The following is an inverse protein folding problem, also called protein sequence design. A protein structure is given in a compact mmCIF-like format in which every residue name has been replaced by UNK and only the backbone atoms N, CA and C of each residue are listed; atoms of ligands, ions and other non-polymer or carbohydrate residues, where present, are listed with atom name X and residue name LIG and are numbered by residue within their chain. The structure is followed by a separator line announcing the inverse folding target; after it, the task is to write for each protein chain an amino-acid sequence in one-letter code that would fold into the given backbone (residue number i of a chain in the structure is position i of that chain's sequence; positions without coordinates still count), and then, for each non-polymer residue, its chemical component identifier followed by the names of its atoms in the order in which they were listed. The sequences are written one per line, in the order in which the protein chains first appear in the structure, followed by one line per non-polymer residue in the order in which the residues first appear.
data_IF_549485800657
#
_entry.id   IF_549485800657
#
_cell.length_a   1.000
_cell.length_b   1.000
_cell.length_c   1.000
_cell.angle_alpha   90.00
_cell.angle_beta   90.00
_cell.angle_gamma   90.00
#
_symmetry.space_group_name_H-M   'P 1'
#
loop_
_entity.id
_entity.type
_entity.pdbx_description
1 polymer ?
#
# COMPACT_ATOMS: atom_id res chain seq x y z
N UNK A 1 3.27 -16.66 -17.70
CA UNK A 1 4.15 -16.21 -16.55
C UNK A 1 3.16 -15.76 -15.71
N UNK A 2 2.91 -16.30 -14.68
CA UNK A 2 1.85 -15.67 -13.45
C UNK A 2 2.15 -14.28 -12.62
N UNK A 3 1.34 -13.23 -13.22
CA UNK A 3 1.83 -12.49 -12.66
C UNK A 3 1.49 -11.92 -11.48
N UNK A 4 2.53 -11.79 -10.15
CA UNK A 4 2.30 -11.40 -8.59
C UNK A 4 2.09 -9.60 -8.49
N UNK A 5 0.92 -9.46 -8.45
CA UNK A 5 0.73 -8.02 -7.97
C UNK A 5 0.32 -7.55 -6.17
N UNK A 6 0.80 -6.51 -5.55
CA UNK A 6 0.37 -6.58 -4.42
C UNK A 6 -0.96 -5.85 -4.34
N UNK A 7 -1.99 -6.07 -4.00
CA UNK A 7 -3.02 -5.16 -3.46
C UNK A 7 -3.18 -4.61 -2.04
N UNK A 8 -3.35 -3.68 -2.14
CA UNK A 8 -3.75 -2.32 -1.14
C UNK A 8 -5.34 -2.09 -0.74
N UNK A 9 -6.04 -2.48 -0.03
CA UNK A 9 -7.36 -2.35 0.01
C UNK A 9 -7.48 -1.05 1.33
N UNK A 10 -8.87 -0.26 1.35
CA UNK A 10 -9.50 0.34 2.77
C UNK A 10 -8.62 1.02 2.96
N UNK A 11 -8.46 1.95 1.72
CA UNK A 11 -7.22 3.35 1.57
C UNK A 11 -8.48 4.90 2.30
N UNK A 12 -7.96 5.40 2.92
CA UNK A 12 -8.50 6.62 3.26
C UNK A 12 -7.59 7.89 2.72
N UNK A 13 -8.41 9.01 2.42
CA UNK A 13 -7.80 10.30 2.37
C UNK A 13 -7.41 10.51 0.93
N UNK A 14 -7.90 9.16 0.10
CA UNK A 14 -7.57 9.07 -1.36
C UNK A 14 -8.14 10.85 -2.53
N UNK A 15 -8.42 11.35 -1.86
CA UNK A 15 -9.45 13.00 -2.36
C UNK A 15 -8.05 13.87 -1.81
N UNK A 16 -7.52 13.74 -1.35
CA UNK A 16 -6.16 14.49 -0.81
C UNK A 16 -4.46 14.22 -1.68
N UNK A 17 -4.72 13.34 -3.11
CA UNK A 17 -3.68 12.99 -3.36
C UNK A 17 -3.81 14.16 -4.61
N UNK A 18 -2.06 14.10 -4.63
CA UNK A 18 -1.75 14.98 -6.12
C UNK A 18 -1.89 13.75 -6.98
N UNK A 19 -2.00 13.98 -8.58
CA UNK A 19 -2.07 13.39 -8.97
C UNK A 19 -0.67 12.27 -9.11
N UNK A 20 0.46 12.29 -9.24
CA UNK A 20 1.58 11.86 -8.61
C UNK A 20 2.28 11.72 -7.48
N UNK A 21 2.09 10.85 -6.59
CA UNK A 21 2.56 10.73 -5.60
C UNK A 21 3.26 9.25 -5.59
N UNK A 22 4.65 8.66 -4.55
CA UNK A 22 4.58 7.92 -3.73
C UNK A 22 3.96 7.21 -3.16
N UNK A 23 3.47 5.89 -3.10
CA UNK A 23 3.23 5.02 -2.31
C UNK A 23 4.15 4.51 -2.03
N UNK A 24 4.08 4.52 0.02
CA UNK A 24 5.20 3.51 0.58
C UNK A 24 3.80 2.59 1.60
N UNK A 25 3.87 1.59 1.85
CA UNK A 25 3.52 0.83 2.82
C UNK A 25 4.04 -0.25 3.58
N UNK A 26 3.43 -0.25 4.87
CA UNK A 26 4.86 -0.90 5.64
C UNK A 26 4.04 -1.80 6.10
N UNK A 27 4.19 -3.10 5.55
CA UNK A 27 2.96 -4.52 6.55
C UNK A 27 4.22 -4.97 7.57
N UNK A 28 3.56 -5.36 8.19
CA UNK A 28 3.72 -6.45 9.54
C UNK A 28 4.86 -7.80 9.03
N UNK A 29 5.35 -7.75 9.75
CA UNK A 29 6.61 -9.04 8.72
C UNK A 29 6.16 -10.75 9.55
N UNK A 30 4.59 -10.94 9.03
CA UNK A 30 4.08 -12.26 9.30
C UNK A 30 4.47 -13.45 8.80
N UNK A 31 4.64 -14.55 9.22
CA UNK A 31 4.87 -15.91 8.80
C UNK A 31 3.86 -17.06 8.12
N UNK A 32 4.02 -17.04 7.21
CA UNK A 32 3.40 -18.02 6.57
C UNK A 32 1.90 -17.29 5.80
N UNK A 33 1.96 -16.16 5.75
CA UNK A 33 0.75 -15.81 5.40
C UNK A 33 0.87 -14.47 4.17
N UNK A 34 -0.33 -14.38 3.72
CA UNK A 34 -0.24 -13.53 2.21
C UNK A 34 -0.53 -12.19 2.17
N UNK A 35 -1.04 -11.64 3.54
CA UNK A 35 -1.01 -10.47 3.83
C UNK A 35 -1.13 -10.12 5.11
N UNK A 36 -1.04 -8.55 5.62
CA UNK A 36 -1.17 -8.27 6.65
C UNK A 36 -1.55 -6.70 6.47
N UNK A 37 -2.43 -5.80 7.89
CA UNK A 37 -2.64 -4.86 7.89
C UNK A 37 -1.51 -3.70 7.73
N UNK A 38 -1.41 -2.70 7.14
CA UNK A 38 -0.17 -1.53 6.42
C UNK A 38 -0.72 -0.48 7.45
N UNK A 39 0.38 0.32 7.36
CA UNK A 39 0.55 1.61 7.39
C UNK A 39 0.98 2.48 6.06
N UNK A 40 -0.57 2.66 5.56
CA UNK A 40 -0.10 3.49 4.30
C UNK A 40 0.29 4.93 4.08
N UNK A 41 1.15 5.41 3.63
CA UNK A 41 1.19 6.77 3.45
C UNK A 41 1.72 6.90 2.11
N UNK A 42 1.21 8.39 1.77
CA UNK A 42 1.86 9.17 0.37
C UNK A 42 2.82 9.87 0.52
N UNK A 43 3.73 9.78 0.00
CA UNK A 43 5.16 10.84 0.12
C UNK A 43 4.91 11.88 -1.11
N UNK A 44 4.40 13.12 -0.81
CA UNK A 44 4.67 14.05 -1.72
C UNK A 44 5.63 15.16 -1.53
N UNK A 45 5.76 15.70 -2.92
CA UNK A 45 6.80 17.07 -2.64
C UNK A 45 6.07 18.16 -1.67
#
# INVERSE_FOLDING_TARGET
PDVEIVIVESLRNLDRLPEEFTLAAFPLNLKGFDGSPVRAIAITE
#
